data_IF_939720749387
#
_entry.id   IF_939720749387
#
_cell.length_a   1.000
_cell.length_b   1.000
_cell.length_c   1.000
_cell.angle_alpha   90.00
_cell.angle_beta   90.00
_cell.angle_gamma   90.00
#
_symmetry.space_group_name_H-M   'P 1'
#
loop_
_entity.id
_entity.type
_entity.pdbx_description
1 polymer ?
#
# COMPACT_ATOMS: atom_id res chain seq x y z
N UNK A 1 5.38 -7.60 14.07
CA UNK A 1 4.46 -7.71 13.28
C UNK A 1 4.44 -7.82 11.90
N UNK A 2 5.46 -7.65 11.68
CA UNK A 2 5.82 -7.74 9.53
C UNK A 2 6.16 -8.82 9.11
N UNK A 3 6.90 -9.57 10.16
CA UNK A 3 7.39 -11.46 9.85
C UNK A 3 5.45 -12.29 9.39
N UNK A 4 4.65 -11.70 10.45
CA UNK A 4 3.27 -12.49 10.18
C UNK A 4 2.79 -11.72 8.85
N UNK A 5 3.09 -10.72 8.34
CA UNK A 5 2.43 -10.49 7.19
C UNK A 5 2.99 -10.94 5.98
N UNK A 6 4.39 -10.47 6.01
CA UNK A 6 4.88 -11.19 4.44
C UNK A 6 4.62 -12.56 4.67
N UNK A 7 5.14 -13.25 6.14
CA UNK A 7 4.89 -14.92 5.69
C UNK A 7 3.40 -15.25 5.23
N UNK A 8 2.41 -14.51 5.82
CA UNK A 8 0.98 -14.81 5.28
C UNK A 8 0.78 -14.50 3.66
N UNK A 9 1.35 -12.93 3.20
CA UNK A 9 1.34 -13.10 1.95
C UNK A 9 2.18 -13.92 1.26
N UNK A 10 3.55 -14.18 1.18
CA UNK A 10 4.26 -15.10 0.37
C UNK A 10 3.39 -16.63 0.35
N UNK A 11 2.99 -16.79 1.45
CA UNK A 11 1.86 -18.11 1.60
C UNK A 11 1.14 -18.18 0.46
N UNK A 12 0.46 -16.86 0.37
CA UNK A 12 -0.75 -17.12 -0.73
C UNK A 12 -0.29 -16.77 -1.77
N UNK A 13 0.88 -16.05 -2.13
CA UNK A 13 1.63 -15.89 -3.22
C UNK A 13 2.10 -17.48 -3.93
N UNK A 14 2.43 -18.13 -3.27
CA UNK A 14 3.23 -19.59 -3.25
C UNK A 14 1.99 -20.71 -3.84
N UNK A 15 0.59 -20.18 -3.11
CA UNK A 15 -0.99 -21.33 -3.49
C UNK A 15 -1.01 -20.85 -4.89
N UNK A 16 -0.65 -19.55 -5.59
CA UNK A 16 -0.92 -19.21 -6.74
C UNK A 16 0.08 -19.13 -7.91
N UNK A 17 0.03 -20.31 -8.66
CA UNK A 17 1.02 -21.08 -9.78
C UNK A 17 1.69 -19.61 -10.33
N UNK A 18 2.91 -19.71 -10.69
CA UNK A 18 3.93 -18.70 -11.15
C UNK A 18 3.33 -18.96 -13.16
N UNK A 19 2.78 -17.23 -13.34
CA UNK A 19 2.71 -17.07 -14.45
C UNK A 19 2.67 -15.72 -15.25
N UNK A 20 3.88 -15.49 -15.31
CA UNK A 20 4.09 -14.07 -16.45
C UNK A 20 2.55 -13.40 -16.79
N UNK A 21 3.15 -12.29 -16.35
CA UNK A 21 2.31 -11.13 -17.40
C UNK A 21 1.94 -10.25 -16.30
N UNK A 22 1.73 -9.08 -16.69
CA UNK A 22 1.21 -7.73 -16.52
C UNK A 22 -0.33 -8.19 -16.58
N UNK A 23 -0.74 -7.45 -15.84
CA UNK A 23 -2.63 -7.58 -14.91
C UNK A 23 -3.52 -8.86 -14.82
N UNK A 24 -3.44 -9.22 -13.63
CA UNK A 24 -4.40 -10.38 -13.43
C UNK A 24 -5.73 -9.81 -13.47
N UNK A 25 -6.56 -10.06 -14.69
CA UNK A 25 -8.00 -9.64 -14.69
C UNK A 25 -8.51 -10.54 -13.84
N UNK A 26 -9.52 -10.33 -12.98
CA UNK A 26 -10.22 -11.73 -12.38
C UNK A 26 -11.15 -12.48 -13.61
N UNK A 27 -11.40 -13.75 -13.38
CA UNK A 27 -12.26 -14.58 -14.47
C UNK A 27 -14.06 -13.56 -14.27
N UNK A 28 -14.02 -12.70 -13.80
CA UNK A 28 -15.53 -11.45 -13.71
C UNK A 28 -14.65 -10.13 -14.99
N UNK A 29 -13.64 -10.70 -15.74
CA UNK A 29 -13.27 -9.30 -16.30
C UNK A 29 -12.65 -8.10 -15.36
N UNK A 30 -12.52 -8.27 -14.15
CA UNK A 30 -12.61 -6.99 -13.39
C UNK A 30 -10.63 -6.92 -13.11
N UNK A 31 -10.09 -5.62 -13.22
CA UNK A 31 -8.81 -5.95 -13.09
C UNK A 31 -8.52 -5.87 -11.84
N UNK A 32 -7.40 -6.87 -10.66
CA UNK A 32 -7.12 -6.77 -9.95
C UNK A 32 -6.24 -5.45 -9.79
N UNK A 33 -6.63 -4.55 -8.17
CA UNK A 33 -5.61 -3.49 -8.06
C UNK A 33 -4.21 -4.99 -7.28
N UNK A 34 -3.51 -4.66 -7.86
CA UNK A 34 -2.24 -5.13 -7.07
C UNK A 34 -1.89 -4.66 -6.12
N UNK A 35 -1.61 -4.92 -4.57
CA UNK A 35 -0.96 -4.25 -3.46
C UNK A 35 0.19 -3.67 -3.45
N UNK A 36 0.82 -2.28 -3.36
CA UNK A 36 2.18 -2.51 -3.22
C UNK A 36 3.06 -3.33 -2.81
N UNK A 37 2.86 -4.02 -2.02
CA UNK A 37 3.31 -5.32 -1.48
C UNK A 37 3.40 -6.83 -2.07
N UNK A 38 2.65 -6.57 -3.10
CA UNK A 38 2.24 -7.46 -3.95
C UNK A 38 3.53 -7.47 -5.12
N UNK A 39 3.60 -6.51 -5.42
CA UNK A 39 4.54 -5.87 -6.24
C UNK A 39 5.92 -6.11 -5.61
N UNK A 40 5.96 -5.65 -4.78
CA UNK A 40 7.39 -5.68 -3.94
C UNK A 40 8.23 -7.46 -3.63
N UNK A 41 6.97 -8.05 -3.40
CA UNK A 41 7.44 -9.63 -3.33
C UNK A 41 7.62 -10.21 -5.07
N UNK A 42 7.07 -9.77 -5.82
CA UNK A 42 7.44 -10.26 -6.94
C UNK A 42 8.90 -10.08 -7.74
N UNK A 43 9.22 -8.93 -7.32
CA UNK A 43 10.54 -8.19 -7.28
C UNK A 43 11.75 -9.20 -7.23
N UNK A 44 10.83 -9.70 -5.41
CA UNK A 44 12.48 -10.70 -4.76
C UNK A 44 12.44 -12.45 -5.51
N UNK A 45 10.87 -12.89 -6.16
CA UNK A 45 10.87 -13.77 -6.87
C UNK A 45 11.75 -13.82 -8.48
N UNK A 46 11.72 -12.99 -8.97
CA UNK A 46 12.64 -12.16 -10.36
C UNK A 46 14.27 -12.35 -10.23
N UNK A 47 14.67 -12.44 -8.80
CA UNK A 47 16.12 -12.50 -8.46
C UNK A 47 16.97 -12.23 -8.58
N UNK A 48 16.35 -10.79 -8.55
CA UNK A 48 17.76 -9.63 -8.68
C UNK A 48 17.52 -8.12 -8.23
N UNK A 49 16.67 -7.71 -7.40
CA UNK A 49 16.45 -6.24 -6.39
C UNK A 49 16.45 -6.32 -5.08
N UNK A 50 16.17 -7.19 -4.07
CA UNK A 50 16.27 -7.13 -2.96
C UNK A 50 16.32 -8.38 -2.33
N UNK A 51 16.91 -9.15 -0.86
CA UNK A 51 17.06 -9.96 -0.24
C UNK A 51 15.96 -10.06 0.65
N UNK A 52 15.53 -11.07 1.14
CA UNK A 52 13.81 -10.70 2.38
C UNK A 52 14.14 -10.01 2.99
N UNK A 53 15.65 -10.07 3.96
CA UNK A 53 15.87 -8.76 4.77
C UNK A 53 15.87 -7.35 4.32
N UNK A 54 16.17 -7.19 3.18
CA UNK A 54 16.07 -5.83 2.47
C UNK A 54 14.66 -5.33 2.74
N UNK A 55 13.97 -6.28 1.71
CA UNK A 55 12.53 -6.15 1.35
C UNK A 55 11.62 -6.23 2.97
N UNK A 56 12.42 -6.60 3.97
CA UNK A 56 11.65 -6.94 5.74
C UNK A 56 11.76 -5.24 5.87
N UNK A 57 12.91 -4.38 5.22
CA UNK A 57 13.67 -3.38 6.08
C UNK A 57 12.69 -2.31 5.24
N UNK A 58 12.13 -2.15 3.95
CA UNK A 58 11.42 -1.16 3.33
C UNK A 58 10.27 -1.35 3.34
N UNK A 59 9.71 -2.59 3.99
CA UNK A 59 8.40 -3.02 4.13
C UNK A 59 7.85 -2.28 5.74
N UNK A 60 8.85 -2.52 6.81
CA UNK A 60 8.89 -2.10 8.04
C UNK A 60 8.88 -0.37 8.09
N UNK A 61 9.60 0.28 7.40
CA UNK A 61 9.98 1.57 6.67
C UNK A 61 8.42 2.31 6.31
N UNK A 62 8.04 1.91 5.06
CA UNK A 62 7.23 2.21 4.60
C UNK A 62 5.52 1.83 5.91
N UNK A 63 5.48 0.62 6.34
CA UNK A 63 4.70 0.84 7.57
C UNK A 63 4.44 1.82 8.33
N UNK A 64 5.91 2.18 8.96
CA UNK A 64 6.12 2.63 10.23
C UNK A 64 6.13 4.20 9.92
N UNK A 65 7.17 4.96 8.61
CA UNK A 65 7.18 6.07 8.12
C UNK A 65 5.80 6.23 7.92
N UNK A 66 4.82 5.75 6.69
CA UNK A 66 3.69 6.13 6.39
C UNK A 66 2.60 6.32 7.42
N UNK A 67 2.32 5.60 8.01
CA UNK A 67 1.21 5.78 8.79
C UNK A 67 1.35 6.76 9.76
N UNK A 68 2.11 6.89 10.55
CA UNK A 68 1.79 8.48 11.93
C UNK A 68 2.47 9.32 11.18
N UNK A 69 3.21 9.69 10.10
CA UNK A 69 3.23 10.73 8.83
C UNK A 69 2.08 11.59 8.61
N UNK A 70 1.30 10.02 8.06
CA UNK A 70 0.10 10.49 6.78
C UNK A 70 -1.07 10.60 7.86
N UNK A 71 -1.22 9.73 9.29
CA UNK A 71 -2.34 10.48 10.41
C UNK A 71 -2.16 11.39 10.84
N UNK A 72 -1.12 12.11 11.40
CA UNK A 72 -0.22 13.59 11.69
C UNK A 72 -1.17 14.18 10.79
N UNK A 73 -0.45 14.23 9.51
CA UNK A 73 -0.58 15.13 8.39
C UNK A 73 -2.47 15.66 7.75
N UNK A 74 -3.18 14.44 8.15
CA UNK A 74 -4.64 14.48 8.07
C UNK A 74 -5.06 15.06 9.14
N UNK A 75 -4.86 15.04 10.54
CA UNK A 75 -5.35 15.19 11.47
C UNK A 75 -4.77 16.75 11.65
N UNK A 76 -3.67 17.31 11.31
CA UNK A 76 -3.55 18.38 11.05
C UNK A 76 -4.55 19.68 10.18
N UNK A 77 -4.72 19.05 9.00
CA UNK A 77 -5.22 19.22 7.71
C UNK A 77 -6.82 19.44 8.22
N UNK A 78 -7.26 18.65 9.13
CA UNK A 78 -8.37 18.27 9.36
C UNK A 78 -9.02 19.50 10.49
N UNK A 79 -7.91 19.86 11.49
CA UNK A 79 -7.70 20.50 12.38
C UNK A 79 -7.60 22.17 12.05
N UNK A 80 -7.20 22.53 11.05
CA UNK A 80 -6.77 23.66 9.95
C UNK A 80 -8.15 24.00 9.57
N UNK A 81 -8.96 22.66 8.83
CA UNK A 81 -10.08 22.99 8.01
C UNK A 81 -11.10 23.61 9.19
N UNK A 82 -11.54 22.95 10.34
CA UNK A 82 -12.25 23.11 11.83
C UNK A 82 -11.84 24.47 11.89
N UNK A 83 -11.20 24.87 11.99
CA UNK A 83 -10.46 26.15 12.31
C UNK A 83 -11.15 27.51 11.44
N UNK A 84 -10.95 27.41 10.37
CA UNK A 84 -11.27 28.28 9.43
C UNK A 84 -12.82 28.13 8.42
N UNK A 85 -13.70 28.50 9.07
CA UNK A 85 -14.79 27.85 8.48
C UNK A 85 -15.23 28.96 7.42
N UNK A 86 -14.59 30.30 6.95
CA UNK A 86 -14.84 30.34 5.62
C UNK A 86 -14.49 29.62 4.23
N UNK A 87 -13.37 29.00 4.88
CA UNK A 87 -12.52 28.18 3.92
C UNK A 87 -13.50 26.69 3.48
N UNK A 88 -14.21 26.20 5.09
CA UNK A 88 -14.95 25.54 4.53
C UNK A 88 -16.41 25.55 3.63
N UNK A 89 -17.30 26.88 3.75
CA UNK A 89 -18.39 27.09 3.13
C UNK A 89 -18.24 27.40 1.93
N UNK A 90 -17.07 27.81 1.28
CA UNK A 90 -16.68 28.14 -0.19
C UNK A 90 -16.45 26.83 -0.21
N UNK A 91 -16.05 25.58 0.35
CA UNK A 91 -16.07 24.55 -0.56
C UNK A 91 -17.12 23.72 -0.45
N UNK A 92 -18.25 23.61 -0.03
CA UNK A 92 -19.58 23.30 0.29
C UNK A 92 -19.95 23.89 -0.70
N UNK A 93 -20.38 25.03 -1.29
CA UNK A 93 -20.72 26.06 -2.12
C UNK A 93 -20.04 25.81 -3.66
N UNK A 94 -18.96 25.01 -3.91
CA UNK A 94 -18.65 24.40 -4.72
C UNK A 94 -18.82 23.52 -5.62
N UNK A 95 -19.72 22.63 -4.72
CA UNK A 95 -20.00 20.91 -4.79
C UNK A 95 -21.47 21.16 -5.28
#
# INVERSE_FOLDING_TARGET
MTNKVINNKSEMAISSTPAHNVMRITRDGVKKRRAFLDMLLETVQDGNLLTDDELREEVDTFMFEGHDTTSSGISFALSSLALNQEVQVNKLDEQ
#
